data_IF_257680328113
#
_entry.id   IF_257680328113
#
_cell.length_a   1.000
_cell.length_b   1.000
_cell.length_c   1.000
_cell.angle_alpha   90.00
_cell.angle_beta   90.00
_cell.angle_gamma   90.00
#
_symmetry.space_group_name_H-M   'P 1'
#
loop_
_entity.id
_entity.type
_entity.pdbx_description
1 polymer ?
#
# COMPACT_ATOMS: atom_id res chain seq x y z
N UNK A 1 -13.56 -5.72 0.66
CA UNK A 1 -14.31 -4.37 1.10
C UNK A 1 -15.29 -4.09 0.89
N UNK A 2 -16.42 -2.82 1.11
CA UNK A 2 -17.66 -2.20 1.70
C UNK A 2 -17.21 -0.98 1.01
N UNK A 3 -18.25 -0.59 0.02
CA UNK A 3 -18.05 0.73 -0.81
C UNK A 3 -19.43 1.33 -0.10
N UNK A 4 -19.20 2.46 0.23
CA UNK A 4 -20.54 3.71 0.25
C UNK A 4 -20.83 5.16 -0.49
N UNK A 5 -21.02 5.56 -0.99
CA UNK A 5 -21.20 6.78 -2.09
C UNK A 5 -21.99 7.57 -1.23
N UNK A 6 -21.18 9.02 -1.17
CA UNK A 6 -22.26 10.16 -0.38
C UNK A 6 -22.15 11.12 -1.13
N UNK A 7 -23.43 11.56 -1.79
CA UNK A 7 -23.14 12.92 -2.95
C UNK A 7 -23.58 13.75 -2.28
N UNK A 8 -22.73 15.06 -2.41
CA UNK A 8 -22.92 16.28 -1.58
C UNK A 8 -22.45 17.52 -2.78
N UNK A 9 -22.33 18.61 -3.21
CA UNK A 9 -21.55 19.31 -4.23
C UNK A 9 -20.08 18.79 -4.05
N UNK A 10 -19.85 17.24 -4.12
CA UNK A 10 -18.71 16.64 -3.97
C UNK A 10 -18.88 15.17 -4.03
N UNK A 11 -18.25 14.57 -5.02
CA UNK A 11 -19.00 12.75 -4.36
C UNK A 11 -17.77 12.33 -3.58
N UNK A 12 -18.24 11.69 -2.44
CA UNK A 12 -17.20 10.81 -1.41
C UNK A 12 -17.77 9.80 -1.16
N UNK A 13 -16.44 8.42 -1.85
CA UNK A 13 -16.42 7.64 -1.68
C UNK A 13 -16.09 7.22 -0.27
N UNK A 14 -16.58 6.13 0.24
CA UNK A 14 -16.03 5.87 1.32
C UNK A 14 -15.67 4.25 1.40
N UNK A 15 -14.74 3.66 1.73
CA UNK A 15 -14.69 1.76 1.54
C UNK A 15 -14.16 1.46 3.19
N UNK A 16 -14.74 0.80 3.62
CA UNK A 16 -14.29 0.10 4.45
C UNK A 16 -13.40 -1.54 4.21
N UNK A 17 -12.45 -1.45 4.59
CA UNK A 17 -11.68 -2.72 4.35
C UNK A 17 -10.80 -3.22 6.01
N UNK A 18 -10.55 -4.75 5.87
CA UNK A 18 -9.53 -4.43 6.75
C UNK A 18 -8.26 -4.25 6.94
N UNK A 19 -7.35 -3.98 7.92
CA UNK A 19 -6.28 -3.12 7.88
C UNK A 19 -5.23 -4.37 7.22
N UNK A 20 -5.62 -5.56 7.10
CA UNK A 20 -4.43 -6.23 6.03
C UNK A 20 -4.93 -6.01 4.56
N UNK A 21 -5.78 -5.55 4.07
CA UNK A 21 -6.62 -5.28 2.59
C UNK A 21 -6.08 -4.26 2.37
N UNK A 22 -6.18 -3.29 3.12
CA UNK A 22 -5.93 -1.73 2.95
C UNK A 22 -3.91 -1.99 2.89
N UNK A 23 -3.17 -2.62 3.56
CA UNK A 23 -1.95 -2.90 3.22
C UNK A 23 -1.58 -3.39 2.07
N UNK A 24 -2.48 -4.12 1.84
CA UNK A 24 -1.88 -5.27 0.38
C UNK A 24 -2.37 -4.34 -0.75
N UNK A 25 -3.39 -3.47 -0.32
CA UNK A 25 -4.08 -2.17 -1.85
C UNK A 25 -2.78 -1.30 -1.81
N UNK A 26 -2.15 -0.59 -0.67
CA UNK A 26 -0.83 0.27 -1.26
C UNK A 26 0.10 -0.53 -1.56
N UNK A 27 0.26 -1.96 -1.38
CA UNK A 27 1.60 -2.31 -1.50
C UNK A 27 1.73 -3.00 -3.00
N UNK A 28 0.43 -2.96 -3.61
CA UNK A 28 0.34 -3.23 -4.74
C UNK A 28 0.32 -2.12 -5.86
N UNK A 29 -0.32 -1.15 -5.17
CA UNK A 29 -0.01 -0.05 -5.97
C UNK A 29 1.37 0.90 -5.70
N UNK A 30 2.39 0.77 -4.65
CA UNK A 30 3.54 1.02 -4.67
C UNK A 30 4.81 0.25 -5.39
N UNK A 31 4.51 -1.17 -5.36
CA UNK A 31 4.85 -2.31 -6.18
C UNK A 31 4.99 -2.13 -8.21
N UNK A 32 3.48 -1.69 -8.67
CA UNK A 32 3.21 -1.27 -9.58
C UNK A 32 3.92 -0.36 -9.94
N UNK A 33 4.44 0.91 -9.35
CA UNK A 33 5.11 2.54 -9.48
C UNK A 33 6.67 2.20 -9.63
N UNK A 34 6.84 1.04 -8.77
CA UNK A 34 8.25 0.70 -8.45
C UNK A 34 8.77 -0.49 -9.62
N UNK A 35 7.79 -0.80 -10.78
CA UNK A 35 8.11 -1.55 -11.68
C UNK A 35 8.23 -3.24 -11.34
N UNK A 36 7.58 -3.35 -9.97
CA UNK A 36 7.18 -5.17 -9.53
C UNK A 36 6.29 -5.56 -9.52
N UNK A 37 5.85 -6.71 -9.92
CA UNK A 37 4.96 -7.63 -9.81
C UNK A 37 5.28 -8.58 -8.59
N UNK A 38 4.52 -8.19 -7.48
CA UNK A 38 3.97 -8.98 -5.99
C UNK A 38 4.09 -10.28 -6.53
N UNK A 39 3.22 -10.31 -7.21
CA UNK A 39 3.17 -12.25 -7.71
C UNK A 39 3.65 -12.72 -8.13
N UNK A 40 4.92 -12.38 -8.95
CA UNK A 40 5.81 -12.67 -9.43
C UNK A 40 6.71 -13.89 -8.11
N UNK A 41 7.23 -14.77 -8.89
CA UNK A 41 8.49 -16.03 -7.76
C UNK A 41 9.68 -14.94 -7.28
N UNK A 42 10.05 -15.39 -6.15
CA UNK A 42 11.22 -14.69 -5.48
C UNK A 42 10.85 -13.65 -5.11
N UNK A 43 9.83 -12.75 -5.54
CA UNK A 43 8.78 -11.58 -4.83
C UNK A 43 8.21 -11.57 -3.76
N UNK A 44 8.50 -11.02 -2.34
CA UNK A 44 8.03 -11.27 -1.00
C UNK A 44 7.85 -9.26 -0.85
N UNK A 45 7.36 -9.18 0.28
CA UNK A 45 6.31 -7.87 0.58
C UNK A 45 6.30 -7.85 2.04
N UNK A 46 6.84 -6.42 2.78
CA UNK A 46 5.97 -6.09 4.11
C UNK A 46 5.54 -4.86 3.99
N UNK A 47 4.22 -4.54 4.63
CA UNK A 47 4.14 -3.17 4.60
C UNK A 47 3.49 -3.04 5.66
N UNK A 48 3.61 -1.39 6.24
CA UNK A 48 3.08 -1.31 7.64
C UNK A 48 3.11 0.03 7.95
N UNK A 49 2.13 0.31 8.95
CA UNK A 49 1.60 2.00 8.93
C UNK A 49 2.79 2.77 10.17
N UNK A 50 3.55 3.47 9.43
CA UNK A 50 4.48 4.35 10.50
C UNK A 50 3.92 6.17 10.35
N UNK A 51 4.49 6.86 11.23
CA UNK A 51 4.09 8.57 11.55
C UNK A 51 6.15 8.47 11.25
N UNK A 52 5.58 9.96 10.63
CA UNK A 52 6.93 10.45 10.51
C UNK A 52 6.80 11.97 11.04
N UNK A 53 7.75 12.35 11.95
CA UNK A 53 7.42 13.87 12.63
C UNK A 53 8.11 14.93 11.18
N UNK A 54 7.24 15.74 10.88
CA UNK A 54 7.68 17.43 10.04
C UNK A 54 7.08 18.01 10.24
N UNK A 55 8.46 19.12 9.91
CA UNK A 55 7.96 20.70 10.23
C UNK A 55 6.85 21.20 10.64
N UNK A 56 5.70 20.53 9.99
CA UNK A 56 4.49 21.06 9.92
C UNK A 56 3.61 20.04 11.19
N UNK A 57 4.61 18.79 11.60
CA UNK A 57 3.44 17.81 12.45
C UNK A 57 3.65 16.69 11.90
N UNK A 58 2.80 15.46 12.71
CA UNK A 58 3.09 14.32 12.42
C UNK A 58 2.36 14.19 11.03
N UNK A 59 3.02 13.34 10.20
CA UNK A 59 2.77 12.94 9.42
C UNK A 59 2.11 11.33 9.26
N UNK A 60 1.20 10.76 9.02
CA UNK A 60 0.78 9.11 9.12
C UNK A 60 1.27 8.50 7.57
N UNK A 61 1.76 7.44 7.63
CA UNK A 61 2.18 6.97 5.86
C UNK A 61 2.42 5.64 5.87
N UNK A 62 2.62 4.90 5.10
CA UNK A 62 2.52 3.68 4.89
C UNK A 62 3.83 3.47 4.03
N UNK A 63 4.61 2.46 5.05
CA UNK A 63 5.98 1.69 4.22
C UNK A 63 5.44 0.65 4.11
N UNK A 64 6.38 0.08 2.84
CA UNK A 64 6.06 -0.67 1.98
C UNK A 64 7.62 -1.20 1.64
N UNK A 65 8.15 -2.23 2.00
CA UNK A 65 8.90 -3.22 2.00
C UNK A 65 9.30 -4.94 0.75
N UNK A 66 10.33 -3.98 -0.16
CA UNK A 66 9.57 -4.56 -1.12
C UNK A 66 11.16 -5.70 -1.24
N UNK A 67 10.76 -7.51 -1.21
CA UNK A 67 12.30 -8.07 -0.92
C UNK A 67 12.25 -8.60 -2.08
N UNK A 68 13.21 -8.57 -3.09
CA UNK A 68 13.80 -9.50 -4.38
C UNK A 68 14.69 -10.72 -3.93
N UNK A 69 13.99 -12.08 -3.82
CA UNK A 69 15.60 -13.10 -3.47
C UNK A 69 16.30 -12.94 -4.61
N UNK A 70 17.42 -12.42 -4.93
CA UNK A 70 18.47 -12.36 -6.02
C UNK A 70 19.39 -13.78 -6.41
N UNK A 71 18.86 -14.51 -6.03
CA UNK A 71 19.21 -16.30 -5.28
C UNK A 71 18.79 -17.32 -6.88
N UNK A 72 18.83 -16.97 -8.41
CA UNK A 72 18.79 -17.99 -9.26
C UNK A 72 19.45 -17.61 -10.53
N UNK A 73 20.80 -17.02 -10.47
CA UNK A 73 21.47 -17.16 -11.92
C UNK A 73 22.12 -18.01 -12.37
N UNK A 74 21.57 -19.09 -13.03
CA UNK A 74 22.33 -20.43 -13.68
C UNK A 74 23.53 -20.10 -14.00
#
# INVERSE_FOLDING_TARGET
MKVRTVTQNRDVHTATVEEREALRIIADRVASEAGVCLGQDGVSYRAWFTTRDTSTGVQRMVEVEIIRDRCFQP
#
